data_IF_523194432253
#
_entry.id   IF_523194432253
#
_cell.length_a   1.000
_cell.length_b   1.000
_cell.length_c   1.000
_cell.angle_alpha   90.00
_cell.angle_beta   90.00
_cell.angle_gamma   90.00
#
_symmetry.space_group_name_H-M   'P 1'
#
loop_
_entity.id
_entity.type
_entity.pdbx_description
1 polymer ?
#
# COMPACT_ATOMS: atom_id res chain seq x y z
N UNK A 1 34.82 -19.60 5.97
CA UNK A 1 34.49 -18.44 5.09
C UNK A 1 32.71 -18.27 5.31
N UNK A 2 32.36 -17.13 6.02
CA UNK A 2 30.82 -16.79 5.68
C UNK A 2 30.65 -16.25 4.32
N UNK A 3 29.43 -16.43 3.42
CA UNK A 3 29.13 -15.56 2.33
C UNK A 3 27.89 -15.31 2.32
N UNK A 4 27.69 -13.76 2.01
CA UNK A 4 25.72 -13.40 2.33
C UNK A 4 25.27 -14.25 1.44
N UNK A 5 23.93 -14.45 1.96
CA UNK A 5 23.05 -15.20 0.94
C UNK A 5 22.87 -14.32 -0.39
N UNK A 6 22.42 -14.89 -1.82
CA UNK A 6 22.36 -14.13 -2.83
C UNK A 6 20.69 -13.80 -3.18
N UNK A 7 19.79 -14.61 -2.32
CA UNK A 7 18.40 -14.41 -2.90
C UNK A 7 17.81 -13.16 -2.30
N UNK A 8 16.99 -12.80 -2.79
CA UNK A 8 16.19 -11.38 -2.85
C UNK A 8 14.88 -11.83 -2.01
N UNK A 9 14.22 -10.71 -1.08
CA UNK A 9 12.69 -11.11 -0.44
C UNK A 9 11.74 -10.37 -1.57
N UNK A 10 10.63 -10.90 -1.30
CA UNK A 10 9.23 -10.69 -1.85
C UNK A 10 9.13 -9.40 -1.82
N UNK A 11 8.71 -8.79 -2.81
CA UNK A 11 8.18 -6.80 -2.88
C UNK A 11 6.85 -7.20 -1.80
N UNK A 12 5.97 -7.69 -1.75
CA UNK A 12 5.24 -8.01 -0.40
C UNK A 12 5.71 -8.13 1.01
N UNK A 13 6.85 -8.74 1.41
CA UNK A 13 7.91 -8.63 2.04
C UNK A 13 8.22 -7.06 2.52
N UNK A 14 8.54 -6.55 1.98
CA UNK A 14 8.84 -5.05 2.62
C UNK A 14 7.22 -4.46 2.67
N UNK A 15 6.63 -4.60 1.59
CA UNK A 15 5.69 -3.91 1.74
C UNK A 15 4.58 -3.74 2.45
N UNK A 16 4.11 -5.28 3.56
CA UNK A 16 3.53 -5.19 4.56
C UNK A 16 4.30 -4.82 6.01
N UNK A 17 5.11 -4.30 6.08
CA UNK A 17 5.71 -3.79 6.98
C UNK A 17 5.38 -1.81 7.05
N UNK A 18 4.76 -1.40 5.87
CA UNK A 18 4.68 -0.19 5.95
C UNK A 18 4.40 0.61 6.88
N UNK A 19 3.26 0.25 7.83
CA UNK A 19 2.94 1.02 8.93
C UNK A 19 3.33 1.50 9.61
N UNK A 20 4.78 1.12 9.56
CA UNK A 20 5.84 0.79 10.51
C UNK A 20 7.07 1.51 9.83
N UNK A 21 7.64 1.23 8.96
CA UNK A 21 9.15 1.27 8.17
C UNK A 21 8.87 2.49 7.78
N UNK A 22 7.78 3.50 7.66
CA UNK A 22 7.69 4.81 7.25
C UNK A 22 7.80 5.84 8.29
N UNK A 23 7.73 5.24 9.21
CA UNK A 23 8.23 6.21 10.47
C UNK A 23 9.44 5.65 11.32
N UNK A 24 10.27 4.90 10.24
CA UNK A 24 11.75 4.18 11.17
C UNK A 24 11.21 2.80 12.50
N UNK A 25 9.96 2.95 12.18
CA UNK A 25 9.70 2.15 13.73
C UNK A 25 9.64 0.27 13.44
N UNK A 26 10.41 0.08 12.68
CA UNK A 26 11.21 -1.51 12.90
C UNK A 26 12.52 -1.05 13.35
N UNK A 27 13.37 -0.12 12.80
CA UNK A 27 14.55 -0.51 13.86
C UNK A 27 14.54 0.50 14.96
N UNK A 28 13.63 1.78 15.28
CA UNK A 28 13.39 2.00 15.94
C UNK A 28 11.94 2.20 16.73
N UNK A 29 11.89 1.22 17.38
CA UNK A 29 10.41 0.69 17.49
C UNK A 29 9.53 2.00 18.58
N UNK A 30 10.46 3.34 19.45
CA UNK A 30 9.91 3.64 20.61
C UNK A 30 9.97 5.52 19.95
N UNK A 31 10.36 5.89 19.02
CA UNK A 31 10.60 6.52 18.43
C UNK A 31 9.38 8.14 18.44
N UNK A 32 9.55 8.87 18.13
CA UNK A 32 8.19 9.83 18.69
C UNK A 32 6.98 10.11 17.39
N UNK A 33 7.84 9.65 16.02
CA UNK A 33 7.15 10.04 15.00
C UNK A 33 5.91 8.08 15.36
N UNK A 34 6.10 6.93 15.35
CA UNK A 34 5.69 5.86 15.10
C UNK A 34 4.66 6.10 16.37
N UNK A 35 4.79 6.23 18.01
CA UNK A 35 4.18 6.81 18.83
C UNK A 35 3.17 7.56 18.62
N UNK A 36 3.12 8.42 17.45
CA UNK A 36 2.32 9.42 16.93
C UNK A 36 1.17 9.26 15.95
N UNK A 37 2.20 8.10 15.10
CA UNK A 37 1.37 8.12 13.86
C UNK A 37 1.04 6.59 13.78
N UNK A 38 1.21 5.52 14.62
CA UNK A 38 0.64 4.35 14.69
C UNK A 38 -0.38 4.31 15.73
N UNK A 39 -1.58 3.35 16.09
CA UNK A 39 -2.27 3.00 14.93
C UNK A 39 -2.32 3.95 13.86
N UNK A 40 -2.68 4.23 12.58
CA UNK A 40 -3.05 4.78 11.36
C UNK A 40 -4.59 4.82 11.76
N UNK A 41 -5.55 6.43 11.43
CA UNK A 41 -6.60 6.18 11.17
C UNK A 41 -7.11 5.10 9.71
N UNK A 42 -7.10 5.33 8.87
CA UNK A 42 -7.78 5.23 7.27
C UNK A 42 -6.68 4.16 6.85
N UNK A 43 -6.76 3.23 6.14
CA UNK A 43 -6.22 2.33 4.83
C UNK A 43 -7.18 2.62 3.74
N UNK A 44 -7.12 3.54 2.53
CA UNK A 44 -7.38 3.66 1.60
C UNK A 44 -6.81 2.70 0.04
N UNK A 45 -7.54 1.77 -0.10
CA UNK A 45 -6.72 1.14 -1.56
C UNK A 45 -7.93 0.17 -2.29
N UNK A 46 -7.54 -0.76 -3.47
CA UNK A 46 -8.34 -0.96 -4.12
C UNK A 46 -9.11 -2.49 -3.65
N UNK A 47 -9.46 -3.75 -3.64
CA UNK A 47 -10.23 -4.97 -3.47
C UNK A 47 -9.08 -5.82 -3.76
N UNK A 48 -8.74 -5.76 -5.17
CA UNK A 48 -7.31 -6.14 -5.32
C UNK A 48 -6.42 -6.70 -4.98
N UNK A 49 -5.69 -5.73 -4.06
CA UNK A 49 -4.59 -5.89 -2.85
C UNK A 49 -4.89 -6.70 -1.91
N UNK A 50 -6.49 -6.86 -1.03
CA UNK A 50 -6.78 -7.46 0.11
C UNK A 50 -6.29 -7.81 0.72
N UNK A 51 -5.56 -9.33 -0.01
CA UNK A 51 -4.81 -10.14 0.81
C UNK A 51 -3.08 -10.34 0.73
N UNK A 52 -2.58 -9.75 -0.33
CA UNK A 52 -1.23 -9.51 -0.63
C UNK A 52 -0.63 -8.07 -0.02
N UNK A 53 -1.89 -7.32 0.47
CA UNK A 53 -1.04 -6.12 1.12
C UNK A 53 -2.30 -6.00 2.51
N UNK A 54 -3.02 -5.77 2.24
CA UNK A 54 -3.95 -5.25 3.72
C UNK A 54 -3.51 -6.42 4.86
N UNK A 55 -4.14 -7.48 4.75
CA UNK A 55 -3.73 -8.63 5.10
C UNK A 55 -2.77 -8.99 5.85
N UNK A 56 -1.56 -8.49 4.99
CA UNK A 56 -0.36 -8.87 5.68
C UNK A 56 0.15 -7.73 6.51
N UNK A 57 -0.58 -6.43 6.42
CA UNK A 57 0.19 -5.46 7.11
C UNK A 57 -0.66 -5.92 8.84
N UNK A 58 -1.57 -6.36 8.57
CA UNK A 58 -2.94 -7.04 9.62
C UNK A 58 -1.90 -7.81 10.76
N UNK A 59 -1.31 -9.00 9.80
CA UNK A 59 -0.52 -9.91 10.57
C UNK A 59 0.90 -9.29 10.97
N UNK A 60 2.11 -8.32 10.38
CA UNK A 60 2.90 -7.62 10.91
C UNK A 60 2.43 -6.42 12.28
N UNK A 61 1.53 -5.75 11.80
CA UNK A 61 1.15 -5.01 13.18
C UNK A 61 1.20 -5.90 14.28
N UNK A 62 0.39 -6.74 14.42
CA UNK A 62 -0.16 -7.95 15.47
C UNK A 62 1.53 -8.98 15.73
N UNK A 63 2.43 -8.74 15.18
CA UNK A 63 3.83 -9.88 15.33
C UNK A 63 4.58 -8.70 15.85
N UNK A 64 4.65 -6.98 15.45
CA UNK A 64 6.14 -6.39 16.08
C UNK A 64 5.53 -5.61 16.91
N UNK A 65 3.70 -5.21 16.99
CA UNK A 65 3.77 -4.17 18.19
C UNK A 65 2.34 -4.82 19.03
N UNK A 66 2.04 -6.13 18.50
CA UNK A 66 0.59 -6.37 19.76
C UNK A 66 -0.28 -5.87 19.21
N UNK A 67 -0.70 -5.11 18.04
CA UNK A 67 -1.56 -4.13 17.46
C UNK A 67 -1.89 -3.87 16.80
N UNK A 68 -3.36 -3.32 16.04
CA UNK A 68 -3.89 -3.44 14.61
C UNK A 68 -2.93 -2.35 14.17
N UNK A 69 -2.60 -2.21 13.02
CA UNK A 69 -2.08 -1.10 11.85
C UNK A 69 -2.72 -0.30 11.53
N UNK A 70 -4.20 -0.55 11.25
CA UNK A 70 -5.22 0.74 11.28
C UNK A 70 -6.45 0.45 11.82
N UNK A 71 -7.18 1.51 11.80
CA UNK A 71 -8.44 1.48 12.50
C UNK A 71 -9.37 0.95 11.26
N UNK A 72 -9.59 1.59 9.83
CA UNK A 72 -10.63 1.70 9.42
C UNK A 72 -9.64 0.92 7.87
N UNK A 73 -10.21 -0.06 7.47
CA UNK A 73 -9.72 0.19 5.77
C UNK A 73 -11.15 0.71 4.86
N UNK A 74 -10.82 1.48 4.09
CA UNK A 74 -11.63 1.92 3.14
C UNK A 74 -11.70 1.22 1.32
N UNK A 75 -12.30 0.57 0.50
CA UNK A 75 -12.05 -0.14 -0.40
C UNK A 75 -12.66 0.58 -1.38
N UNK A 76 -12.08 1.09 -2.50
CA UNK A 76 -12.17 1.95 -3.51
C UNK A 76 -12.84 1.20 -4.42
N UNK A 77 -13.84 1.44 -5.68
CA UNK A 77 -14.22 0.76 -6.72
C UNK A 77 -12.81 1.11 -7.50
N UNK A 78 -12.39 -0.55 -8.08
CA UNK A 78 -12.09 -0.39 -9.78
C UNK A 78 -12.48 0.33 -10.89
N UNK A 79 -11.26 1.18 -10.98
CA UNK A 79 -11.90 1.92 -12.71
C UNK A 79 -11.40 0.68 -13.75
N UNK A 80 -12.86 0.92 -14.63
CA UNK A 80 -12.61 -0.33 -15.99
C UNK A 80 -12.65 0.77 -17.23
N UNK A 81 -12.26 -0.39 -18.11
CA UNK A 81 -12.65 0.30 -19.68
C UNK A 81 -13.89 0.39 -20.23
N UNK A 82 -13.64 0.70 -21.15
CA UNK A 82 -15.03 0.35 -22.27
C UNK A 82 -15.84 -0.63 -22.57
N UNK A 83 -14.79 -1.89 -22.21
CA UNK A 83 -14.74 -3.25 -22.03
C UNK A 83 -15.48 -3.82 -20.52
N UNK A 84 -15.48 -3.17 -19.91
CA UNK A 84 -15.42 -3.47 -18.46
C UNK A 84 -14.51 -4.10 -17.76
N UNK A 85 -13.26 -4.53 -18.19
CA UNK A 85 -12.23 -4.86 -17.94
C UNK A 85 -11.37 -3.61 -17.03
N UNK A 86 -10.87 -4.46 -15.88
CA UNK A 86 -10.14 -3.82 -15.00
C UNK A 86 -9.15 -3.20 -15.74
N UNK A 87 -8.30 -2.06 -15.78
CA UNK A 87 -7.68 -0.80 -15.70
C UNK A 87 -6.05 -1.50 -15.38
N UNK A 88 -5.24 -1.95 -16.18
CA UNK A 88 -3.48 -2.22 -15.95
C UNK A 88 -3.05 -1.94 -16.89
N UNK A 89 -1.73 -1.84 -16.37
CA UNK A 89 -0.61 -1.68 -17.16
C UNK A 89 -0.32 -2.62 -18.48
N UNK A 90 -0.50 -4.04 -17.83
CA UNK A 90 -0.14 -5.26 -18.14
C UNK A 90 -1.43 -5.29 -19.97
N UNK A 91 -2.37 -5.06 -19.59
CA UNK A 91 -3.48 -4.85 -20.91
C UNK A 91 -3.35 -3.75 -22.02
N UNK A 92 -2.76 -2.46 -21.25
CA UNK A 92 -2.36 -1.57 -22.00
C UNK A 92 -3.37 -0.61 -22.09
N UNK A 93 -4.32 -1.01 -21.08
CA UNK A 93 -5.58 -0.53 -21.05
C UNK A 93 -5.89 0.82 -20.62
N UNK A 94 -5.11 1.38 -19.63
CA UNK A 94 -4.72 2.92 -18.87
C UNK A 94 -4.33 3.78 -19.46
N UNK A 95 -5.61 4.55 -19.47
CA UNK A 95 -5.59 6.35 -20.17
C UNK A 95 -4.39 6.90 -19.21
N UNK A 96 -3.37 7.43 -19.70
CA UNK A 96 -2.49 8.61 -19.19
C UNK A 96 -3.27 9.72 -18.66
N UNK A 97 -3.08 9.87 -17.07
CA UNK A 97 -3.52 10.38 -16.13
C UNK A 97 -3.20 12.11 -16.15
N UNK A 98 -2.18 12.25 -17.12
CA UNK A 98 -1.85 13.64 -17.23
C UNK A 98 -1.92 14.19 -18.27
N UNK A 99 -2.33 13.07 -19.34
CA UNK A 99 -3.10 13.99 -20.59
C UNK A 99 -4.56 13.95 -20.20
N UNK A 100 -5.08 13.15 -19.50
CA UNK A 100 -6.68 13.55 -19.25
C UNK A 100 -6.75 14.95 -18.27
N UNK A 101 -5.78 15.15 -17.24
CA UNK A 101 -5.08 16.26 -16.71
C UNK A 101 -5.27 17.92 -17.21
N UNK A 102 -4.04 17.39 -18.53
CA UNK A 102 -3.95 18.95 -19.66
C UNK A 102 -5.65 19.10 -20.66
N UNK A 103 -6.19 18.42 -20.95
CA UNK A 103 -7.91 17.91 -21.25
C UNK A 103 -8.84 18.75 -20.86
N UNK A 104 -8.86 17.94 -19.59
CA UNK A 104 -9.95 18.12 -18.62
C UNK A 104 -10.15 18.92 -17.28
N UNK A 105 -8.53 19.57 -16.89
CA UNK A 105 -7.65 20.06 -15.40
C UNK A 105 -8.00 19.07 -14.47
N UNK A 106 -7.19 19.10 -13.44
CA UNK A 106 -7.24 18.50 -12.36
C UNK A 106 -8.47 18.28 -11.13
N UNK A 107 -9.13 19.23 -11.76
CA UNK A 107 -10.57 19.21 -10.87
C UNK A 107 -11.55 18.56 -11.84
N UNK A 108 -11.56 18.20 -13.29
CA UNK A 108 -12.51 17.40 -13.98
C UNK A 108 -11.64 16.27 -13.76
N UNK A 109 -11.28 15.79 -13.38
CA UNK A 109 -10.14 14.70 -12.93
C UNK A 109 -10.72 13.44 -11.48
N UNK A 110 -10.84 14.19 -10.70
CA UNK A 110 -10.71 14.06 -9.10
C UNK A 110 -12.19 13.33 -9.00
#
# INVERSE_FOLDING_TARGET
DLRQETDALDTWFSSWLWPMSVFDGIRNPENEEIKYYYPTNDLVTGPDILFFWVARMIIAGYEYKDEKPFQNVYLTGLVRDKQRRKMSKSLGNSPDALKLIEEYSADGVR
#
